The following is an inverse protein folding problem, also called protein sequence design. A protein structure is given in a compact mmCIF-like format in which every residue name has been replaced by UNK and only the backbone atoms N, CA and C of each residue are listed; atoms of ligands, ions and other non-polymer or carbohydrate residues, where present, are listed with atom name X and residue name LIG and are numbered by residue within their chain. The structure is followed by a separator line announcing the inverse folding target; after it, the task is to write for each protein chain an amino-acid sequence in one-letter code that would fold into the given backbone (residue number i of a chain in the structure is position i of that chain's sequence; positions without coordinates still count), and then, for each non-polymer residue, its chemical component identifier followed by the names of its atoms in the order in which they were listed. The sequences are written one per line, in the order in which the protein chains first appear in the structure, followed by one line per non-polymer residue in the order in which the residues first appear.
data_IF_804347103112
#
_entry.id   IF_804347103112
#
_cell.length_a   1.000
_cell.length_b   1.000
_cell.length_c   1.000
_cell.angle_alpha   90.00
_cell.angle_beta   90.00
_cell.angle_gamma   90.00
#
_symmetry.space_group_name_H-M   'P 1'
#
loop_
_entity.id
_entity.type
_entity.pdbx_description
1 polymer ?
#
# COMPACT_ATOMS: atom_id res chain seq x y z
N UNK A 1 -10.17 -9.93 39.67
CA UNK A 1 -8.59 -9.94 39.16
C UNK A 1 -8.81 -10.04 37.38
N UNK A 2 -8.29 -8.99 37.41
CA UNK A 2 -8.43 -8.59 35.99
C UNK A 2 -7.35 -8.69 34.75
N UNK A 3 -7.75 -9.43 33.67
CA UNK A 3 -7.46 -9.56 32.61
C UNK A 3 -6.31 -8.93 32.01
N UNK A 4 -5.24 -9.48 31.67
CA UNK A 4 -3.59 -8.78 31.48
C UNK A 4 -3.68 -8.88 30.60
N UNK A 5 -4.73 -8.12 29.13
CA UNK A 5 -4.24 -7.98 28.16
C UNK A 5 -2.71 -8.28 27.31
N UNK A 6 -2.84 -9.38 27.18
CA UNK A 6 -1.79 -10.42 26.33
C UNK A 6 -1.81 -9.47 25.08
N UNK A 7 -0.64 -8.31 24.81
CA UNK A 7 -0.03 -7.51 24.36
C UNK A 7 -0.38 -8.38 22.71
N UNK A 8 -0.47 -8.88 21.81
CA UNK A 8 0.15 -9.81 20.56
C UNK A 8 1.44 -9.92 20.32
N UNK A 9 2.28 -10.83 19.87
CA UNK A 9 3.64 -10.67 19.63
C UNK A 9 3.61 -9.85 18.09
N UNK A 10 4.89 -9.35 18.32
CA UNK A 10 4.91 -8.11 17.27
C UNK A 10 4.87 -8.76 15.41
N UNK A 11 5.05 -9.77 15.31
CA UNK A 11 4.62 -11.03 14.22
C UNK A 11 3.38 -10.67 13.75
N UNK A 12 2.68 -11.38 15.03
CA UNK A 12 0.92 -10.95 14.80
C UNK A 12 0.23 -9.86 14.64
N UNK A 13 1.28 -8.92 14.79
CA UNK A 13 0.56 -7.57 14.57
C UNK A 13 1.19 -7.26 13.30
N UNK A 14 1.78 -7.70 13.03
CA UNK A 14 1.99 -7.19 11.18
C UNK A 14 1.61 -8.44 10.31
N UNK A 15 1.11 -9.18 11.07
CA UNK A 15 0.14 -10.41 9.81
C UNK A 15 -1.26 -9.69 10.45
N UNK A 16 -1.88 -9.63 11.74
CA UNK A 16 -3.08 -8.43 11.10
C UNK A 16 -3.26 -7.45 10.13
N UNK A 17 -2.04 -6.28 10.51
CA UNK A 17 -1.55 -5.42 9.39
C UNK A 17 -2.42 -5.52 7.90
N UNK A 18 -1.33 -6.40 7.28
CA UNK A 18 -0.97 -7.60 6.16
C UNK A 18 -2.68 -7.72 5.90
N UNK A 19 -3.02 -8.16 7.09
CA UNK A 19 -4.81 -9.02 6.40
C UNK A 19 -5.45 -7.75 6.05
N UNK A 20 -5.28 -6.70 6.96
CA UNK A 20 -6.42 -5.47 6.59
C UNK A 20 -6.20 -4.40 5.68
N UNK A 21 -4.93 -4.53 5.01
CA UNK A 21 -4.18 -4.29 4.03
C UNK A 21 -4.63 -5.07 2.74
N UNK A 22 -4.44 -6.23 2.79
CA UNK A 22 -4.99 -6.94 2.07
C UNK A 22 -6.97 -6.93 1.41
N UNK A 23 -7.01 -7.10 2.65
CA UNK A 23 -8.99 -7.17 2.63
C UNK A 23 -9.13 -5.63 2.17
N UNK A 24 -8.89 -4.45 2.55
CA UNK A 24 -9.34 -3.48 1.93
C UNK A 24 -8.80 -3.26 0.24
N UNK A 25 -7.67 -3.74 0.05
CA UNK A 25 -7.42 -3.88 -1.06
C UNK A 25 -8.37 -4.71 -2.55
N UNK A 26 -8.41 -5.69 -1.73
CA UNK A 26 -9.51 -6.72 -1.98
C UNK A 26 -11.15 -5.84 -2.14
N UNK A 27 -11.18 -5.15 -1.34
CA UNK A 27 -12.69 -4.75 -1.40
C UNK A 27 -13.13 -3.30 -2.53
N UNK A 28 -12.11 -2.73 -2.70
CA UNK A 28 -11.87 -1.34 -3.20
C UNK A 28 -11.75 -2.11 -4.49
N UNK A 29 -10.93 -3.38 -5.23
CA UNK A 29 -11.17 -3.90 -6.45
C UNK A 29 -12.34 -4.44 -6.99
N UNK A 30 -13.19 -4.69 -5.57
CA UNK A 30 -14.47 -5.68 -6.03
C UNK A 30 -15.51 -4.28 -6.91
N UNK A 31 -15.20 -2.99 -6.71
CA UNK A 31 -16.06 -1.86 -7.15
C UNK A 31 -15.87 -1.42 -8.94
N UNK A 32 -14.19 -2.34 -9.14
CA UNK A 32 -13.68 -2.07 -10.18
C UNK A 32 -13.49 -3.21 -11.25
N UNK A 33 -13.68 -3.17 -12.80
CA UNK A 33 -13.64 -4.54 -13.35
C UNK A 33 -12.47 -5.21 -13.25
N UNK A 34 -12.56 -6.46 -13.10
CA UNK A 34 -11.53 -7.62 -12.47
C UNK A 34 -10.38 -7.73 -13.29
N UNK A 35 -10.66 -7.19 -14.66
CA UNK A 35 -9.32 -6.84 -15.36
C UNK A 35 -8.60 -6.21 -14.67
N UNK A 36 -8.48 -4.76 -13.63
CA UNK A 36 -7.90 -3.76 -12.83
C UNK A 36 -7.53 -4.59 -11.31
N UNK A 37 -7.91 -5.84 -10.88
CA UNK A 37 -7.85 -6.28 -9.53
C UNK A 37 -6.09 -6.64 -9.40
N UNK A 38 -5.48 -6.96 -10.31
CA UNK A 38 -4.06 -7.00 -10.33
C UNK A 38 -2.99 -6.00 -10.34
N UNK A 39 -3.68 -4.84 -10.75
CA UNK A 39 -2.89 -3.43 -10.45
C UNK A 39 -3.37 -2.56 -9.39
N UNK A 40 -5.14 -2.82 -9.22
CA UNK A 40 -5.20 -2.27 -7.44
C UNK A 40 -4.66 -2.90 -6.09
N UNK A 41 -4.01 -4.22 -6.41
CA UNK A 41 -3.31 -4.78 -5.95
C UNK A 41 -1.89 -4.79 -5.74
N UNK A 42 -1.54 -4.73 -6.75
CA UNK A 42 0.22 -3.61 -6.77
C UNK A 42 -0.07 -2.69 -6.26
N UNK A 43 -0.45 -1.67 -6.17
CA UNK A 43 -0.27 -0.23 -5.78
C UNK A 43 -0.76 -0.32 -4.51
N UNK A 44 -1.95 -1.00 -3.94
CA UNK A 44 -1.50 -1.42 -2.38
C UNK A 44 -0.35 -1.57 -1.52
N UNK A 45 0.10 -2.67 -2.67
CA UNK A 45 0.87 -3.58 -1.81
C UNK A 45 2.38 -2.17 -1.85
N UNK A 46 2.43 -1.25 -3.01
CA UNK A 46 3.67 -0.19 -2.86
C UNK A 46 3.12 0.95 -1.87
N UNK A 47 2.09 1.13 -1.41
CA UNK A 47 1.60 2.40 -1.12
C UNK A 47 1.80 2.13 0.54
N UNK A 48 1.43 0.49 1.23
CA UNK A 48 1.37 -0.14 1.88
C UNK A 48 3.11 0.03 2.65
N UNK A 49 3.91 -0.41 1.79
CA UNK A 49 5.56 -0.49 1.72
C UNK A 49 5.94 1.28 1.71
N UNK A 50 5.66 2.07 1.51
CA UNK A 50 5.71 3.55 1.86
C UNK A 50 5.21 3.89 2.82
N UNK A 51 4.39 3.31 3.34
CA UNK A 51 4.06 3.74 4.88
C UNK A 51 4.77 3.27 6.26
N UNK A 52 5.01 1.73 5.56
CA UNK A 52 5.85 1.53 6.68
C UNK A 52 7.36 1.56 6.52
N UNK A 53 8.03 2.51 5.31
CA UNK A 53 9.10 2.91 5.14
C UNK A 53 9.13 4.62 5.49
N UNK A 54 7.73 5.24 5.58
CA UNK A 54 7.88 6.70 6.34
C UNK A 54 8.09 6.69 7.96
N UNK A 55 9.14 6.10 8.36
CA UNK A 55 9.38 5.63 9.75
C UNK A 55 9.64 7.10 10.28
N UNK A 56 10.40 8.12 9.87
CA UNK A 56 10.44 9.23 10.23
C UNK A 56 9.57 10.64 10.00
N UNK A 57 8.48 10.33 9.32
CA UNK A 57 7.12 11.25 9.47
C UNK A 57 6.66 11.30 10.64
N UNK A 58 5.90 10.09 11.20
CA UNK A 58 5.38 9.72 12.50
C UNK A 58 6.09 10.89 13.72
N UNK A 59 4.98 10.96 14.89
CA UNK A 59 6.01 11.84 15.85
C UNK A 59 6.25 10.60 16.59
N UNK A 60 8.20 10.77 17.14
CA UNK A 60 8.83 9.61 18.10
C UNK A 60 8.18 9.59 19.16
N UNK A 61 7.69 8.07 19.00
CA UNK A 61 7.22 7.81 20.38
C UNK A 61 8.23 7.70 21.65
N UNK A 62 7.70 7.54 22.94
CA UNK A 62 8.55 6.94 23.93
C UNK A 62 8.96 5.55 23.53
N UNK A 63 10.23 5.04 24.32
CA UNK A 63 10.74 3.64 24.27
C UNK A 63 9.54 3.22 25.10
N UNK A 64 9.41 1.37 25.46
CA UNK A 64 9.89 0.64 24.03
C UNK A 64 8.79 1.27 22.44
N UNK A 65 8.04 1.76 22.87
CA UNK A 65 6.89 1.63 21.35
C UNK A 65 7.36 2.47 20.16
N UNK A 66 8.29 2.93 20.50
CA UNK A 66 9.33 3.35 19.30
C UNK A 66 9.87 1.99 18.55
N UNK A 67 10.81 1.64 19.32
CA UNK A 67 11.28 0.42 18.60
C UNK A 67 10.09 -0.59 18.51
N UNK A 68 9.66 -1.16 18.99
CA UNK A 68 8.77 -2.33 18.94
C UNK A 68 7.71 -2.06 17.55
N UNK A 69 7.40 -0.31 17.02
CA UNK A 69 6.75 0.31 15.94
C UNK A 69 7.88 -0.27 14.91
N UNK A 70 9.11 -0.09 14.90
CA UNK A 70 9.62 0.29 13.47
C UNK A 70 9.94 -1.56 13.75
N UNK A 71 9.90 -2.54 14.20
CA UNK A 71 10.08 -3.67 14.16
C UNK A 71 8.69 -4.88 13.35
N UNK A 72 7.56 -3.87 13.72
CA UNK A 72 6.28 -4.19 13.08
C UNK A 72 6.12 -3.65 12.00
N UNK A 73 6.77 -2.50 11.38
CA UNK A 73 6.82 -1.84 10.29
C UNK A 73 7.61 -2.77 9.47
N UNK A 74 8.73 -2.83 10.05
CA UNK A 74 9.86 -3.44 9.03
C UNK A 74 8.98 -5.04 8.97
N UNK A 75 8.64 -5.94 9.23
CA UNK A 75 8.00 -7.12 9.34
C UNK A 75 7.00 -7.16 8.00
N UNK A 76 5.95 -5.88 8.25
CA UNK A 76 5.23 -5.40 7.32
C UNK A 76 5.50 -5.10 6.27
N UNK A 77 6.50 -4.68 5.90
CA UNK A 77 7.12 -4.25 4.53
C UNK A 77 7.78 -5.67 4.15
N UNK A 78 8.50 -6.43 4.81
CA UNK A 78 9.33 -7.68 4.27
C UNK A 78 8.17 -8.88 3.84
N UNK A 79 7.07 -8.68 4.56
CA UNK A 79 6.01 -9.41 4.33
C UNK A 79 5.67 -9.22 3.05
N UNK A 80 5.09 -7.96 2.94
CA UNK A 80 4.71 -7.87 1.85
C UNK A 80 5.19 -7.61 0.54
N UNK A 81 6.57 -7.57 0.26
CA UNK A 81 7.98 -8.14 -0.45
C UNK A 81 7.93 -9.36 -1.09
N UNK A 82 7.53 -10.19 0.24
CA UNK A 82 7.50 -11.97 -0.15
C UNK A 82 6.77 -12.25 -1.57
N UNK A 83 7.36 -13.24 -1.94
CA UNK A 83 6.65 -13.94 -3.35
C UNK A 83 5.28 -14.16 -3.45
N UNK A 84 5.13 -14.81 -2.02
CA UNK A 84 3.39 -15.04 -1.72
C UNK A 84 2.43 -14.09 -1.51
N UNK A 85 2.75 -12.95 -1.75
CA UNK A 85 2.32 -11.83 -1.86
C UNK A 85 1.76 -11.18 -2.98
N UNK A 86 3.35 -11.15 -3.69
CA UNK A 86 3.67 -10.16 -4.93
C UNK A 86 3.38 -11.48 -6.36
N UNK A 87 3.21 -12.83 -6.03
CA UNK A 87 3.41 -13.60 -7.33
C UNK A 87 2.28 -13.12 -8.03
N UNK A 88 2.80 -13.05 -9.69
CA UNK A 88 1.54 -12.33 -10.52
C UNK A 88 1.19 -11.14 -10.60
N UNK A 89 2.15 -10.59 -10.07
CA UNK A 89 2.16 -8.75 -9.85
C UNK A 89 3.48 -8.29 -10.07
N UNK A 90 4.02 -8.94 -10.90
CA UNK A 90 5.33 -8.52 -11.13
C UNK A 90 5.14 -7.32 -12.17
N UNK A 91 5.01 -7.43 -13.35
CA UNK A 91 4.71 -6.73 -14.59
C UNK A 91 4.35 -5.38 -13.84
N UNK A 92 3.16 -5.43 -12.93
CA UNK A 92 2.60 -4.26 -12.53
C UNK A 92 3.57 -3.87 -11.47
N UNK A 93 4.22 -4.02 -10.16
CA UNK A 93 5.37 -3.58 -9.45
C UNK A 93 6.53 -2.73 -10.17
N UNK A 94 6.79 -3.86 -11.46
CA UNK A 94 7.67 -3.31 -12.44
C UNK A 94 7.04 -1.83 -12.96
N UNK A 95 6.39 -1.64 -13.45
CA UNK A 95 5.72 -0.32 -14.27
C UNK A 95 5.46 0.73 -13.24
N UNK A 96 5.37 0.37 -11.73
CA UNK A 96 5.32 1.17 -10.54
C UNK A 96 6.56 1.97 -10.51
N UNK A 97 7.58 0.92 -10.51
CA UNK A 97 8.95 1.22 -10.04
C UNK A 97 9.38 2.17 -11.06
N UNK A 98 9.11 1.72 -12.47
CA UNK A 98 9.40 2.42 -13.57
C UNK A 98 8.87 3.87 -13.48
N UNK A 99 7.72 4.04 -13.27
CA UNK A 99 7.15 5.12 -12.90
C UNK A 99 7.52 6.12 -12.06
N UNK A 100 7.86 5.63 -11.30
CA UNK A 100 8.58 6.09 -9.71
C UNK A 100 10.20 6.73 -9.92
N UNK A 101 10.73 5.74 -10.98
CA UNK A 101 12.51 6.30 -10.98
C UNK A 101 12.28 7.84 -12.04
N UNK A 102 11.15 7.89 -12.95
CA UNK A 102 10.98 8.98 -13.88
C UNK A 102 10.18 10.41 -12.80
N UNK A 103 9.53 9.48 -11.41
CA UNK A 103 8.60 11.03 -11.38
C UNK A 103 10.11 11.70 -9.57
N UNK A 104 11.48 11.26 -9.82
CA UNK A 104 12.31 11.61 -9.12
C UNK A 104 12.10 11.89 -7.73
N UNK A 105 12.19 10.48 -6.70
CA UNK A 105 12.79 10.44 -5.30
C UNK A 105 12.90 9.42 -4.80
N UNK A 106 13.18 8.71 -3.70
CA UNK A 106 13.34 7.55 -3.03
C UNK A 106 12.71 7.91 -2.19
N UNK A 107 12.05 7.27 -1.61
CA UNK A 107 10.26 7.48 -0.25
C UNK A 107 10.84 7.79 0.49
N UNK A 108 11.83 7.22 1.49
CA UNK A 108 12.35 7.55 2.27
C UNK A 108 12.90 8.90 2.85
N UNK A 109 13.35 10.10 1.70
CA UNK A 109 14.17 11.00 2.39
C UNK A 109 13.44 12.23 2.26
N UNK A 110 11.86 12.37 1.36
CA UNK A 110 11.55 13.59 1.00
C UNK A 110 9.86 14.02 1.02
N UNK A 111 9.73 14.65 1.60
CA UNK A 111 8.42 14.87 2.44
C UNK A 111 7.23 14.62 1.13
N UNK A 112 7.50 15.12 0.42
CA UNK A 112 6.64 15.40 -0.91
C UNK A 112 6.55 14.07 -1.66
N UNK A 113 7.21 13.09 -1.08
CA UNK A 113 7.40 11.79 -2.18
C UNK A 113 6.00 11.06 -1.96
N UNK A 114 5.41 11.30 -0.52
CA UNK A 114 4.11 10.78 -0.57
C UNK A 114 2.97 11.29 -1.83
N UNK A 115 3.00 12.21 -2.03
CA UNK A 115 2.11 13.29 -2.91
C UNK A 115 2.62 12.79 -4.07
N UNK A 116 3.67 12.79 -4.75
CA UNK A 116 4.05 12.14 -6.45
C UNK A 116 4.02 11.49 -6.57
N UNK A 117 4.06 10.40 -5.30
CA UNK A 117 3.29 8.48 -5.27
C UNK A 117 1.93 8.24 -5.65
N UNK A 118 1.16 9.24 -4.92
CA UNK A 118 -0.27 9.03 -5.07
C UNK A 118 -0.55 9.47 -6.42
N UNK A 119 0.15 10.45 -6.87
CA UNK A 119 0.02 10.99 -8.35
C UNK A 119 0.32 9.76 -9.33
N UNK A 120 1.59 9.02 -9.02
CA UNK A 120 2.39 7.89 -9.73
C UNK A 120 1.15 7.09 -9.73
N UNK A 121 0.74 6.33 -8.54
CA UNK A 121 -0.24 5.48 -8.60
C UNK A 121 -1.88 5.97 -9.04
N UNK A 122 -2.28 7.21 -9.31
CA UNK A 122 -3.68 7.32 -10.08
C UNK A 122 -3.31 7.05 -11.63
N UNK A 123 -2.02 7.96 -11.81
CA UNK A 123 -2.15 7.59 -13.26
C UNK A 123 -1.59 6.78 -13.58
N UNK A 124 -0.65 5.60 -12.96
CA UNK A 124 -0.75 3.67 -13.52
C UNK A 124 -2.24 3.49 -13.33
N UNK A 125 -3.11 3.41 -12.44
CA UNK A 125 -4.46 2.68 -12.78
C UNK A 125 -5.23 3.27 -13.74
N UNK A 126 -4.91 4.15 -14.13
CA UNK A 126 -5.61 5.50 -15.28
C UNK A 126 -5.28 4.86 -16.26
N UNK A 127 -4.24 4.47 -16.89
CA UNK A 127 -3.65 4.12 -17.85
C UNK A 127 -3.82 2.78 -17.83
N UNK A 128 -3.81 2.29 -16.78
CA UNK A 128 -4.40 0.41 -17.00
C UNK A 128 -5.60 0.51 -17.38
N UNK A 129 -6.69 1.26 -16.37
CA UNK A 129 -8.02 1.31 -16.96
C UNK A 129 -8.22 2.08 -18.44
N UNK A 130 -7.46 2.66 -18.87
CA UNK A 130 -7.53 3.25 -20.42
C UNK A 130 -7.43 2.04 -21.30
N UNK A 131 -6.72 0.83 -21.13
CA UNK A 131 -6.22 0.40 -21.94
C UNK A 131 -7.31 -0.90 -22.16
N UNK A 132 -8.60 -1.17 -21.16
CA UNK A 132 -9.38 -1.71 -21.56
C UNK A 132 -10.61 -0.90 -22.41
N UNK A 133 -11.49 -2.43 -22.73
CA UNK A 133 -12.23 -2.16 -24.25
C UNK A 133 -13.23 -0.62 -23.52
N UNK A 134 -13.56 -0.13 -24.70
CA UNK A 134 -14.73 1.09 -24.28
C UNK A 134 -15.86 0.91 -23.01
N UNK A 135 -16.32 -0.49 -22.94
CA UNK A 135 -17.27 -0.87 -22.54
C UNK A 135 -17.34 -1.59 -21.30
N UNK A 136 -16.16 -1.61 -21.01
CA UNK A 136 -15.34 -2.24 -19.71
C UNK A 136 -14.39 -0.85 -18.32
N UNK A 137 -14.22 -0.04 -19.43
CA UNK A 137 -13.47 1.13 -18.68
C UNK A 137 -14.79 1.48 -17.49
N UNK A 138 -13.74 1.79 -16.20
CA UNK A 138 -14.30 2.34 -14.92
C UNK A 138 -14.93 3.65 -15.41
N UNK A 139 -15.25 4.34 -14.31
CA UNK A 139 -15.74 5.88 -14.30
C UNK A 139 -14.64 6.76 -14.33
N UNK A 140 -14.72 7.90 -14.57
CA UNK A 140 -14.04 9.56 -14.36
C UNK A 140 -14.00 8.89 -12.65
N UNK A 141 -12.30 9.23 -12.64
CA UNK A 141 -11.73 9.76 -11.30
C UNK A 141 -12.02 8.34 -9.89
N UNK A 142 -12.67 7.50 -10.55
CA UNK A 142 -12.44 5.78 -9.81
C UNK A 142 -10.88 5.93 -9.82
N UNK A 143 -9.61 6.28 -9.70
CA UNK A 143 -7.99 5.96 -9.67
C UNK A 143 -8.15 6.91 -8.57
N UNK A 144 -8.70 7.76 -8.22
CA UNK A 144 -8.60 8.94 -7.38
C UNK A 144 -8.97 8.35 -5.63
N UNK A 145 -10.25 7.57 -6.14
CA UNK A 145 -11.16 6.70 -4.66
C UNK A 145 -10.39 5.92 -4.62
N UNK A 146 -9.98 5.31 -5.67
CA UNK A 146 -9.22 3.70 -5.30
C UNK A 146 -7.90 3.75 -4.31
N UNK A 147 -7.05 4.89 -4.94
CA UNK A 147 -5.98 5.14 -4.14
C UNK A 147 -6.35 5.97 -2.51
N UNK A 148 -7.34 7.14 -2.59
CA UNK A 148 -7.44 7.65 -1.40
C UNK A 148 -8.53 6.60 -0.65
N UNK A 149 -9.09 5.66 -1.23
CA UNK A 149 -9.65 4.28 -0.14
C UNK A 149 -8.54 3.24 0.61
N UNK A 150 -7.59 3.43 -0.16
CA UNK A 150 -6.36 2.36 0.16
C UNK A 150 -5.42 3.37 1.01
N UNK A 151 -4.90 4.89 1.05
CA UNK A 151 -4.64 5.58 2.15
C UNK A 151 -5.65 5.56 3.26
N UNK A 152 -6.83 5.70 3.38
CA UNK A 152 -7.36 6.01 4.53
C UNK A 152 -7.33 4.30 5.51
N UNK A 153 -7.16 3.75 4.67
CA UNK A 153 -7.10 2.28 5.03
C UNK A 153 -5.51 2.19 5.53
N UNK A 154 -4.93 2.66 5.73
CA UNK A 154 -3.16 1.73 5.37
C UNK A 154 -2.67 2.65 6.57
N UNK A 155 -3.50 4.34 6.93
CA UNK A 155 -3.01 5.20 7.84
C UNK A 155 -3.68 5.06 9.74
N UNK A 156 -4.41 4.18 9.18
CA UNK A 156 -4.42 3.92 10.82
C UNK A 156 -3.44 3.07 11.96
#
# INVERSE_FOLDING_TARGET
MADLTQRPALETQADQRIAEILRAAASWSRESPGALVPSIRAVCIRLAEMVADQRHYLAPLPEPQESERRTVLGLVADRLRSPAVTAGLEPHLMALEELELRSTGSWATIATAQTEWITTAIVYLERCGRALPAGDRPDPYWADDVVAGIIASGGG
#
